data_IF_588411898839
#
_entry.id   IF_588411898839
#
_cell.length_a   1.000
_cell.length_b   1.000
_cell.length_c   1.000
_cell.angle_alpha   90.00
_cell.angle_beta   90.00
_cell.angle_gamma   90.00
#
_symmetry.space_group_name_H-M   'P 1'
#
loop_
_entity.id
_entity.type
_entity.pdbx_description
1 polymer ?
#
# COMPACT_ATOMS: atom_id res chain seq x y z
N UNK A 1 -19.48 4.51 15.66
CA UNK A 1 -18.32 4.20 14.25
C UNK A 1 -18.28 4.33 13.59
N UNK A 2 -16.90 5.38 13.57
CA UNK A 2 -16.51 6.39 12.73
C UNK A 2 -15.24 5.94 12.00
N UNK A 3 -15.96 5.51 10.32
CA UNK A 3 -14.99 5.73 9.32
C UNK A 3 -14.67 7.15 8.74
N UNK A 4 -13.99 7.73 10.11
CA UNK A 4 -12.92 8.85 9.29
C UNK A 4 -12.19 7.97 8.20
N UNK A 5 -12.73 8.09 7.34
CA UNK A 5 -11.72 8.09 6.04
C UNK A 5 -10.62 8.51 6.33
N UNK A 6 -9.29 8.10 6.68
CA UNK A 6 -7.81 8.10 7.13
C UNK A 6 -7.85 8.73 5.67
N UNK A 7 -7.42 10.03 5.05
CA UNK A 7 -7.17 10.86 4.33
C UNK A 7 -5.46 9.86 4.32
N UNK A 8 -5.17 9.21 3.39
CA UNK A 8 -3.75 8.02 2.72
C UNK A 8 -3.09 9.25 2.64
N UNK A 9 -1.90 9.39 3.11
CA UNK A 9 -0.90 10.19 3.24
C UNK A 9 0.18 9.22 1.47
N UNK A 10 -0.50 8.29 1.49
CA UNK A 10 0.11 7.42 0.59
C UNK A 10 -1.04 7.55 -0.50
N UNK A 11 -0.51 8.68 -1.10
CA UNK A 11 -1.89 9.11 -2.33
C UNK A 11 -1.69 8.10 -3.21
N UNK A 12 -2.96 6.78 -3.22
CA UNK A 12 -3.10 6.11 -3.88
C UNK A 12 -4.54 5.58 -3.61
N UNK A 13 -5.43 5.07 -4.27
CA UNK A 13 -6.44 4.87 -4.59
C UNK A 13 -7.29 3.66 -5.54
N UNK A 14 -9.01 2.83 -4.92
CA UNK A 14 -8.61 1.78 -6.00
C UNK A 14 -8.78 2.46 -7.26
N UNK A 15 -8.55 1.35 -8.21
CA UNK A 15 -8.40 1.24 -9.32
C UNK A 15 -7.29 2.04 -10.02
N UNK A 16 -6.56 2.50 -9.45
CA UNK A 16 -5.09 3.17 -9.41
C UNK A 16 -4.21 1.98 -10.33
N UNK A 17 -3.55 2.10 -10.74
CA UNK A 17 -2.13 1.44 -11.29
C UNK A 17 -1.16 1.83 -11.10
N UNK A 18 -0.25 0.49 -10.52
CA UNK A 18 0.66 0.37 -9.92
C UNK A 18 2.03 -0.41 -10.22
N UNK A 19 3.07 -0.54 -10.03
CA UNK A 19 4.31 -1.40 -9.79
C UNK A 19 4.42 -1.56 -8.94
N UNK A 20 4.78 -2.90 -8.14
CA UNK A 20 5.11 -3.01 -6.81
C UNK A 20 6.83 -3.12 -6.75
N UNK A 21 7.08 -2.37 -5.92
CA UNK A 21 8.34 -2.53 -5.38
C UNK A 21 8.99 -4.22 -4.36
N UNK A 22 9.71 -4.76 -5.07
CA UNK A 22 10.30 -6.24 -3.81
C UNK A 22 11.51 -6.11 -4.08
N UNK A 23 12.14 -6.38 -2.64
CA UNK A 23 13.46 -6.35 -2.26
C UNK A 23 13.99 -4.61 -3.23
N UNK A 24 13.50 -3.89 -3.00
CA UNK A 24 14.28 -2.32 -3.26
C UNK A 24 14.49 -2.23 -4.71
N UNK A 25 13.60 -3.16 -5.67
CA UNK A 25 13.52 -3.20 -7.38
C UNK A 25 12.21 -3.02 -7.77
N UNK A 26 12.00 -1.74 -8.92
CA UNK A 26 10.47 -1.61 -8.93
C UNK A 26 10.36 -2.55 -10.41
N UNK A 27 8.85 -3.44 -10.25
CA UNK A 27 8.74 -4.64 -11.03
C UNK A 27 7.89 -4.23 -12.20
N UNK A 28 8.58 -2.97 -13.24
CA UNK A 28 8.40 -2.58 -14.30
C UNK A 28 7.72 -3.29 -15.33
N UNK A 29 7.89 -4.58 -15.11
CA UNK A 29 7.35 -5.65 -16.11
C UNK A 29 6.02 -6.01 -15.94
N UNK A 30 5.74 -5.88 -14.78
CA UNK A 30 4.38 -6.16 -14.12
C UNK A 30 3.33 -4.92 -13.51
N UNK A 31 2.67 -4.96 -14.62
CA UNK A 31 1.48 -3.68 -13.80
C UNK A 31 0.44 -4.44 -12.64
N UNK A 32 -0.21 -3.58 -11.95
CA UNK A 32 -0.93 -4.45 -11.07
C UNK A 32 -2.02 -2.91 -10.68
N UNK A 33 -3.52 -3.14 -10.90
CA UNK A 33 -4.87 -2.30 -10.53
C UNK A 33 -4.99 -2.98 -9.29
N UNK A 34 -5.26 -1.63 -8.60
CA UNK A 34 -5.51 -1.69 -6.80
C UNK A 34 -7.22 -1.78 -7.14
N UNK A 35 -7.79 -2.72 -6.34
CA UNK A 35 -8.82 -3.14 -6.11
C UNK A 35 -9.53 -2.69 -4.24
N UNK A 36 -8.91 -2.90 -3.46
CA UNK A 36 -9.19 -2.51 -2.24
C UNK A 36 -7.83 -2.51 -1.54
N UNK A 37 -7.91 -1.52 -0.51
CA UNK A 37 -6.93 -0.83 0.86
C UNK A 37 -7.42 -1.44 1.99
N UNK A 38 -6.70 -1.89 2.86
CA UNK A 38 -6.63 -2.37 4.11
C UNK A 38 -5.33 -1.73 5.03
N UNK A 39 -5.45 -1.35 5.95
CA UNK A 39 -4.46 -0.51 6.94
C UNK A 39 -4.43 -1.27 8.90
N UNK A 40 -3.74 -1.91 8.61
CA UNK A 40 -3.62 -2.48 10.10
C UNK A 40 -2.75 -1.84 10.85
N UNK A 41 -3.18 -1.53 11.96
CA UNK A 41 -2.53 -0.77 13.64
C UNK A 41 -1.71 -1.68 13.94
N UNK A 42 -0.21 -1.49 13.79
CA UNK A 42 0.96 -2.54 14.24
C UNK A 42 2.03 -1.72 15.28
N UNK A 43 2.44 -2.44 16.44
CA UNK A 43 3.23 -1.58 17.34
C UNK A 43 2.82 -1.63 18.85
N UNK A 44 3.89 -1.32 19.96
CA UNK A 44 3.60 -0.73 21.22
C UNK A 44 3.58 0.88 21.05
N UNK A 45 3.22 1.07 21.80
CA UNK A 45 3.48 2.82 22.33
C UNK A 45 4.54 3.04 22.43
N UNK A 46 5.55 1.95 22.83
CA UNK A 46 7.25 2.37 22.82
C UNK A 46 8.04 2.46 21.40
N UNK A 47 7.51 1.92 20.38
CA UNK A 47 7.50 1.93 18.75
C UNK A 47 7.29 3.16 18.41
N UNK A 48 6.48 3.80 18.48
CA UNK A 48 6.03 5.25 17.92
C UNK A 48 4.58 5.04 17.23
N UNK A 49 4.26 3.84 17.50
CA UNK A 49 3.01 2.93 17.01
C UNK A 49 3.11 2.80 15.30
N UNK A 50 2.98 2.33 14.69
CA UNK A 50 3.64 1.99 13.10
C UNK A 50 1.43 1.47 12.87
N UNK A 51 1.55 1.64 11.12
CA UNK A 51 0.83 1.48 10.05
C UNK A 51 1.02 0.50 9.13
N UNK A 52 0.64 -0.74 8.81
CA UNK A 52 1.09 -1.30 7.77
C UNK A 52 -0.35 -1.08 6.82
N UNK A 53 -0.01 -0.50 5.64
CA UNK A 53 -1.27 -0.58 4.52
C UNK A 53 -1.02 -1.40 3.84
N UNK A 54 -1.68 -2.31 3.53
CA UNK A 54 -2.05 -3.39 2.48
C UNK A 54 -2.97 -3.09 1.15
N UNK A 55 -3.02 -3.29 -0.36
CA UNK A 55 -3.61 -3.58 -0.86
C UNK A 55 -4.08 -4.69 -1.63
N UNK A 56 -5.19 -5.43 -2.42
CA UNK A 56 -5.59 -6.58 -2.94
C UNK A 56 -5.20 -5.79 -4.32
N UNK A 57 -4.47 -6.48 -5.42
CA UNK A 57 -3.77 -6.10 -6.29
C UNK A 57 -4.23 -7.29 -7.17
N UNK A 58 -4.83 -6.85 -8.86
CA UNK A 58 -5.28 -7.94 -10.05
C UNK A 58 -3.80 -7.53 -10.68
N UNK A 59 -2.91 -8.17 -10.63
CA UNK A 59 -1.76 -8.25 -12.23
C UNK A 59 -2.82 -8.33 -13.27
N UNK A 60 -2.52 -7.19 -14.60
CA UNK A 60 -3.00 -6.77 -15.21
C UNK A 60 -3.06 -8.26 -16.37
N UNK A 61 -2.13 -8.73 -16.87
CA UNK A 61 -1.93 -9.50 -17.78
C UNK A 61 -2.12 -10.72 -17.45
N UNK A 62 -1.77 -11.46 -16.15
CA UNK A 62 -2.90 -12.76 -15.64
C UNK A 62 -4.05 -12.69 -14.84
N UNK A 63 -4.29 -11.61 -14.53
CA UNK A 63 -5.61 -11.39 -13.89
C UNK A 63 -5.58 -11.93 -12.38
N UNK A 64 -4.42 -12.46 -11.60
CA UNK A 64 -4.03 -13.10 -10.49
C UNK A 64 -4.21 -11.72 -9.59
N UNK A 65 -5.11 -12.00 -8.80
CA UNK A 65 -5.27 -11.20 -7.45
C UNK A 65 -4.07 -11.55 -6.42
N UNK A 66 -3.76 -10.98 -5.36
CA UNK A 66 -2.80 -11.11 -4.46
C UNK A 66 -3.06 -10.10 -3.48
N UNK A 67 -2.56 -10.28 -2.20
CA UNK A 67 -2.47 -9.29 -1.18
C UNK A 67 -1.43 -8.94 -0.84
N UNK A 68 -0.69 -7.25 -1.20
CA UNK A 68 0.79 -7.13 -1.08
C UNK A 68 0.31 -6.08 -0.27
N UNK A 69 1.64 -5.93 0.80
CA UNK A 69 1.99 -4.31 1.41
C UNK A 69 2.31 -3.49 0.46
N UNK A 70 2.16 -2.34 0.74
CA UNK A 70 2.28 -1.64 0.22
C UNK A 70 2.62 -0.21 0.43
N UNK A 71 2.80 0.08 1.83
CA UNK A 71 3.61 0.78 2.62
C UNK A 71 3.46 0.81 4.39
N UNK A 72 4.38 0.93 4.69
CA UNK A 72 4.85 1.27 6.09
C UNK A 72 4.29 2.59 6.80
N UNK A 73 3.98 3.30 7.60
CA UNK A 73 3.64 4.48 8.45
C UNK A 73 3.49 4.86 9.72
N UNK A 74 4.44 5.77 10.59
CA UNK A 74 4.55 6.36 11.45
C UNK A 74 2.75 6.91 12.29
N UNK A 75 2.64 6.84 13.23
CA UNK A 75 1.47 7.20 13.88
C UNK A 75 1.04 8.63 13.40
N UNK A 76 2.40 9.59 13.49
CA UNK A 76 2.44 10.82 12.70
C UNK A 76 2.11 10.94 11.59
N UNK A 77 1.85 10.28 10.66
CA UNK A 77 1.64 9.58 9.30
C UNK A 77 3.07 9.97 8.05
N UNK A 78 4.48 9.57 9.04
CA UNK A 78 5.05 9.76 8.28
C UNK A 78 5.16 8.07 7.27
N UNK A 79 5.54 8.63 5.81
CA UNK A 79 6.06 7.21 5.14
C UNK A 79 7.57 6.76 6.07
N UNK A 80 7.51 5.58 6.36
CA UNK A 80 8.89 4.62 6.76
C UNK A 80 9.32 3.93 5.64
N UNK A 81 8.46 3.11 4.92
CA UNK A 81 8.87 2.45 4.01
C UNK A 81 7.48 2.64 3.19
N UNK A 82 7.91 2.48 1.59
CA UNK A 82 6.92 2.52 0.60
C UNK A 82 7.12 1.46 -0.85
N UNK A 83 6.01 0.22 -1.02
CA UNK A 83 6.06 -0.55 -1.71
C UNK A 83 5.73 -1.03 -3.07
N UNK A 84 5.67 0.35 -3.62
CA UNK A 84 4.96 0.80 -4.81
C UNK A 84 5.18 2.05 -5.42
N UNK A 85 5.15 2.28 -6.92
CA UNK A 85 4.88 3.54 -7.42
C UNK A 85 4.10 3.79 -8.18
N UNK A 86 3.15 4.86 -8.37
CA UNK A 86 2.02 4.75 -9.76
C UNK A 86 2.97 4.78 -11.14
N UNK A 87 2.24 4.02 -11.29
CA UNK A 87 1.98 4.00 -13.27
C UNK A 87 1.97 5.48 -13.53
N UNK A 88 3.05 5.78 -14.95
CA UNK A 88 2.21 7.21 -15.68
C UNK A 88 1.63 7.03 -16.22
#
# INVERSE_FOLDING_TARGET
MNNQMLSFTVDLKEQDFIYLIKQGIVQKDKKYKVHCLEVKEEGNWHDGYTFSHFAYVEEVESQLISFELIAVTSKMLQIKDLYFTKCD
#
